data_IF_608746698953
#
_entry.id   IF_608746698953
#
_cell.length_a   1.000
_cell.length_b   1.000
_cell.length_c   1.000
_cell.angle_alpha   90.00
_cell.angle_beta   90.00
_cell.angle_gamma   90.00
#
_symmetry.space_group_name_H-M   'P 1'
#
loop_
_entity.id
_entity.type
_entity.pdbx_description
1 polymer ?
#
# COMPACT_ATOMS: atom_id res chain seq x y z
N UNK A 1 22.28 0.62 24.97
CA UNK A 1 23.27 -0.18 23.62
C UNK A 1 22.29 -0.60 22.80
N UNK A 2 22.53 0.21 21.55
CA UNK A 2 21.51 0.03 19.82
C UNK A 2 21.38 -1.75 19.78
N UNK A 3 20.06 -2.29 19.48
CA UNK A 3 20.34 -3.46 19.25
C UNK A 3 18.78 -3.43 18.00
N UNK A 4 19.48 -3.85 16.92
CA UNK A 4 18.66 -4.61 15.56
C UNK A 4 17.48 -5.27 15.88
N UNK A 5 16.84 -5.19 15.79
CA UNK A 5 15.30 -6.14 15.95
C UNK A 5 14.57 -6.38 14.86
N UNK A 6 14.59 -7.41 14.36
CA UNK A 6 13.96 -7.58 13.58
C UNK A 6 12.56 -8.15 13.65
N UNK A 7 11.63 -8.19 12.71
CA UNK A 7 10.58 -8.90 12.72
C UNK A 7 9.65 -7.98 14.38
N UNK A 8 9.81 -6.65 14.53
CA UNK A 8 9.49 -6.00 16.03
C UNK A 8 8.68 -4.78 15.17
N UNK A 9 7.84 -4.60 15.47
CA UNK A 9 6.68 -3.11 15.24
C UNK A 9 7.32 -2.49 16.19
N UNK A 10 7.96 -1.19 15.32
CA UNK A 10 8.32 0.07 16.13
C UNK A 10 6.98 1.32 15.58
N UNK A 11 7.10 2.33 16.50
CA UNK A 11 5.93 3.22 16.50
C UNK A 11 6.76 4.31 15.91
N UNK A 12 6.60 4.87 15.40
CA UNK A 12 7.46 6.67 14.96
C UNK A 12 6.75 7.96 15.29
N UNK A 13 7.48 8.75 15.90
CA UNK A 13 6.99 9.58 16.56
C UNK A 13 7.07 10.74 15.39
N UNK A 14 6.23 11.10 14.29
CA UNK A 14 5.62 11.94 12.98
C UNK A 14 5.96 13.38 13.93
N UNK A 15 7.24 13.65 13.86
CA UNK A 15 6.98 15.13 14.79
C UNK A 15 8.50 15.72 14.08
N UNK A 16 7.69 16.30 13.20
CA UNK A 16 8.13 17.94 12.56
C UNK A 16 6.98 19.13 12.67
N UNK A 17 7.33 20.25 11.86
CA UNK A 17 6.88 21.89 11.60
C UNK A 17 6.22 21.48 11.03
N UNK A 18 5.36 20.62 10.27
CA UNK A 18 3.92 20.28 9.77
C UNK A 18 3.54 19.22 10.50
N UNK A 19 2.36 19.69 10.61
CA UNK A 19 1.29 18.53 11.56
C UNK A 19 0.94 17.57 10.23
N UNK A 20 0.82 16.23 11.09
CA UNK A 20 1.13 14.90 10.29
C UNK A 20 -0.43 15.27 9.72
N UNK A 21 -0.73 14.37 8.90
CA UNK A 21 -1.87 13.91 8.49
C UNK A 21 -2.87 13.65 9.08
N UNK A 22 -3.87 13.96 8.87
CA UNK A 22 -5.10 13.22 9.96
C UNK A 22 -5.62 11.83 9.44
N UNK A 23 -5.98 11.34 10.65
CA UNK A 23 -6.25 9.88 10.62
C UNK A 23 -7.45 9.48 9.42
N UNK A 24 -6.78 8.32 9.01
CA UNK A 24 -7.62 8.19 8.07
C UNK A 24 -7.71 6.62 7.45
N UNK A 25 -8.68 6.27 6.74
CA UNK A 25 -9.25 5.04 6.51
C UNK A 25 -9.00 4.93 4.42
N UNK A 26 -8.90 3.51 3.75
CA UNK A 26 -9.04 3.53 2.75
C UNK A 26 -8.06 4.57 1.65
N UNK A 27 -6.98 4.89 2.37
CA UNK A 27 -6.05 5.86 1.12
C UNK A 27 -4.94 4.48 0.97
N UNK A 28 -4.21 4.58 0.07
CA UNK A 28 -3.28 3.75 -0.39
C UNK A 28 -1.46 4.75 0.34
N UNK A 29 -0.35 3.78 0.38
CA UNK A 29 0.69 4.05 0.37
C UNK A 29 1.50 3.22 -0.56
N UNK A 30 2.74 4.41 -0.62
CA UNK A 30 3.90 3.15 -1.46
C UNK A 30 5.35 3.89 -0.38
N UNK A 31 6.27 3.18 -1.01
CA UNK A 31 7.62 4.19 -0.53
C UNK A 31 8.58 3.53 -1.48
N UNK A 32 9.83 4.27 -1.44
CA UNK A 32 11.02 3.98 -1.81
C UNK A 32 12.14 4.13 -1.19
N UNK A 33 13.40 4.43 -1.10
CA UNK A 33 14.35 3.78 0.32
C UNK A 33 14.28 5.31 0.83
N UNK A 34 14.00 6.28 0.90
CA UNK A 34 13.92 7.27 1.38
C UNK A 34 12.44 8.13 2.26
N UNK A 35 11.64 8.01 1.51
CA UNK A 35 10.10 8.19 1.76
C UNK A 35 9.19 7.07 2.01
N UNK A 36 8.05 7.51 2.99
CA UNK A 36 6.77 6.74 2.76
C UNK A 36 5.74 7.91 1.94
N UNK A 37 5.02 7.31 0.97
CA UNK A 37 4.16 8.27 0.40
C UNK A 37 2.69 7.81 0.64
N UNK A 38 1.39 9.03 1.37
CA UNK A 38 0.29 8.54 1.49
C UNK A 38 -0.94 9.40 0.60
N UNK A 39 -1.61 8.64 -0.42
CA UNK A 39 -2.40 9.22 -1.30
C UNK A 39 -4.04 9.04 -0.20
N UNK A 40 -4.54 10.21 -0.68
CA UNK A 40 -6.16 9.75 -0.22
C UNK A 40 -6.61 9.60 1.05
N UNK A 41 -7.74 9.22 1.07
CA UNK A 41 -8.07 8.27 2.45
C UNK A 41 -9.59 9.29 2.70
N UNK A 42 -9.87 8.42 3.81
CA UNK A 42 -11.81 9.25 4.20
C UNK A 42 -11.42 9.21 6.07
N UNK A 43 -12.36 9.98 6.37
CA UNK A 43 -12.63 10.14 7.64
C UNK A 43 -14.12 10.68 8.29
N UNK A 44 -14.78 10.46 8.40
CA UNK A 44 -16.17 11.14 8.52
C UNK A 44 -16.49 11.69 10.03
N UNK A 45 -15.71 11.80 10.47
CA UNK A 45 -15.32 12.27 12.21
C UNK A 45 -14.64 13.46 12.16
N UNK A 46 -14.15 13.99 10.85
CA UNK A 46 -13.59 15.11 10.27
C UNK A 46 -14.43 16.42 10.28
N UNK A 47 -14.52 17.25 11.35
CA UNK A 47 -15.64 18.38 11.37
C UNK A 47 -15.43 19.66 10.31
N UNK A 48 -16.56 20.16 10.40
CA UNK A 48 -16.40 21.31 9.54
C UNK A 48 -15.05 22.51 10.06
N UNK A 49 -15.61 22.86 11.48
CA UNK A 49 -14.77 23.60 12.18
C UNK A 49 -13.56 23.15 12.90
N UNK A 50 -12.91 22.01 11.99
CA UNK A 50 -11.66 21.36 12.21
C UNK A 50 -10.57 22.68 11.22
N UNK A 51 -9.58 23.37 12.74
CA UNK A 51 -8.91 24.01 12.30
C UNK A 51 -7.42 23.61 11.08
N UNK A 52 -7.37 22.39 10.76
CA UNK A 52 -6.60 22.26 10.10
C UNK A 52 -7.38 21.74 8.61
N UNK A 53 -8.56 21.70 8.43
CA UNK A 53 -9.27 21.74 7.53
C UNK A 53 -10.28 23.41 6.83
N UNK A 54 -9.59 24.61 7.59
CA UNK A 54 -10.61 25.42 7.51
C UNK A 54 -9.95 26.48 6.31
N UNK A 55 -8.68 26.00 5.94
CA UNK A 55 -7.83 26.93 4.91
C UNK A 55 -7.57 26.24 3.61
N UNK A 56 -8.42 24.81 3.87
CA UNK A 56 -8.09 23.69 2.66
C UNK A 56 -9.34 23.97 1.52
N UNK A 57 -9.05 24.82 0.39
CA UNK A 57 -9.89 24.76 -0.31
C UNK A 57 -11.13 23.91 -1.06
N UNK A 58 -10.33 22.71 -0.84
CA UNK A 58 -10.68 21.84 -1.52
C UNK A 58 -11.86 20.94 -0.72
N UNK A 59 -11.79 20.98 0.74
CA UNK A 59 -12.04 20.29 1.97
C UNK A 59 -13.83 20.39 1.60
N UNK A 60 -14.01 21.33 1.40
CA UNK A 60 -15.62 21.92 0.88
C UNK A 60 -16.41 20.90 -0.01
N UNK A 61 -15.67 19.95 -1.21
CA UNK A 61 -16.33 19.78 -2.40
C UNK A 61 -15.46 17.96 -1.77
N UNK A 62 -14.53 17.78 -1.72
CA UNK A 62 -13.86 16.76 -0.93
C UNK A 62 -14.26 15.84 -0.11
N UNK A 63 -14.49 17.12 1.14
CA UNK A 63 -15.16 16.03 2.34
C UNK A 63 -16.30 14.92 2.12
N UNK A 64 -15.62 14.02 2.95
CA UNK A 64 -15.20 13.71 3.99
C UNK A 64 -13.73 12.89 3.43
N UNK A 65 -12.76 13.20 2.18
CA UNK A 65 -12.22 12.42 2.00
C UNK A 65 -10.77 13.68 1.67
N UNK A 66 -9.54 13.27 1.94
CA UNK A 66 -8.84 14.16 1.72
C UNK A 66 -8.22 14.21 0.59
N UNK A 67 -7.84 15.23 -0.23
CA UNK A 67 -7.48 15.74 -1.83
C UNK A 67 -6.14 16.02 -1.14
N UNK A 68 -5.02 14.90 -0.87
CA UNK A 68 -3.90 15.09 -0.33
C UNK A 68 -3.01 14.52 -0.65
N UNK A 69 -1.66 14.38 -0.94
CA UNK A 69 -0.66 13.49 -1.14
C UNK A 69 0.64 14.00 -0.05
N UNK A 70 0.65 13.28 0.85
CA UNK A 70 1.70 13.48 2.00
C UNK A 70 2.89 12.33 1.53
N UNK A 71 4.44 13.00 1.69
CA UNK A 71 5.73 12.39 2.05
C UNK A 71 6.19 12.60 3.67
N UNK A 72 6.47 11.37 3.98
CA UNK A 72 6.99 11.15 5.66
C UNK A 72 8.45 10.68 4.93
N UNK A 73 9.66 11.50 5.60
CA UNK A 73 10.81 10.94 5.24
C UNK A 73 11.26 10.06 6.25
N UNK A 74 12.05 8.89 6.09
CA UNK A 74 11.93 7.74 6.72
C UNK A 74 13.18 8.08 8.02
N UNK A 75 14.09 8.97 7.93
CA UNK A 75 15.18 9.39 8.73
C UNK A 75 14.67 10.35 9.56
N UNK A 76 14.08 11.28 8.82
CA UNK A 76 13.74 12.26 9.88
C UNK A 76 12.53 11.99 10.52
N UNK A 77 11.75 11.20 10.64
CA UNK A 77 10.50 11.13 11.11
C UNK A 77 9.58 12.22 10.88
N UNK A 78 9.66 13.07 9.44
CA UNK A 78 9.06 14.48 9.39
C UNK A 78 8.05 13.79 8.41
N UNK A 79 6.64 14.52 8.33
CA UNK A 79 5.68 14.58 7.19
C UNK A 79 6.21 16.15 6.32
N UNK A 80 5.66 16.03 4.90
CA UNK A 80 5.56 16.96 3.96
C UNK A 80 4.08 16.47 3.01
N UNK A 81 3.28 17.86 2.89
CA UNK A 81 2.26 17.84 2.26
C UNK A 81 2.91 18.17 1.00
N UNK A 82 3.04 17.50 -0.29
CA UNK A 82 3.37 17.86 -1.73
C UNK A 82 2.39 18.84 -2.45
N UNK A 83 2.29 19.59 -3.39
CA UNK A 83 1.67 20.46 -3.66
C UNK A 83 1.36 19.89 -4.59
N UNK A 84 0.15 20.62 -5.25
CA UNK A 84 -0.77 19.74 -6.81
C UNK A 84 -2.19 18.99 -6.21
N UNK A 85 -2.53 19.41 -5.49
CA UNK A 85 -4.22 19.50 -4.45
C UNK A 85 -5.32 19.43 -5.58
N UNK A 86 -4.87 21.11 -6.19
CA UNK A 86 -5.73 21.35 -7.46
C UNK A 86 -6.12 19.97 -8.79
N UNK A 87 -4.89 19.33 -8.44
CA UNK A 87 -4.78 18.00 -9.86
C UNK A 87 -5.61 16.92 -9.49
N UNK A 88 -5.93 16.44 -8.23
CA UNK A 88 -6.37 15.12 -7.30
C UNK A 88 -7.46 15.50 -8.13
N UNK A 89 -8.06 14.12 -8.39
CA UNK A 89 -9.97 13.47 -8.13
C UNK A 89 -9.92 13.65 -7.10
N UNK A 90 -11.63 13.21 -7.28
CA UNK A 90 -12.46 13.69 -5.88
C UNK A 90 -12.72 11.88 -5.68
N UNK A 91 -12.27 11.28 -6.52
CA UNK A 91 -11.94 9.73 -5.90
C UNK A 91 -10.95 9.40 -5.21
N UNK A 92 -10.97 9.26 -4.41
CA UNK A 92 -9.56 9.05 -3.19
C UNK A 92 -9.29 8.09 -2.20
N UNK A 93 -10.75 7.22 -2.12
CA UNK A 93 -10.56 5.92 -1.70
C UNK A 93 -10.86 4.79 -2.08
N UNK A 94 -10.21 3.81 -1.75
CA UNK A 94 -10.22 2.31 -2.32
C UNK A 94 -9.69 2.63 -3.46
N UNK A 95 -9.16 3.47 -3.90
CA UNK A 95 -7.96 3.01 -5.14
C UNK A 95 -6.82 2.22 -5.35
N UNK A 96 -6.19 2.17 -6.23
CA UNK A 96 -5.38 1.12 -6.30
C UNK A 96 -3.93 2.38 -6.78
N UNK A 97 -1.99 2.23 -6.04
CA UNK A 97 -1.48 2.69 -6.11
C UNK A 97 -0.10 1.53 -6.53
N UNK A 98 0.70 2.00 -6.72
CA UNK A 98 1.74 1.68 -6.88
C UNK A 98 3.12 2.73 -7.43
N UNK A 99 4.42 2.60 -6.96
CA UNK A 99 5.02 3.62 -7.09
C UNK A 99 6.46 2.96 -8.15
N UNK A 100 6.74 3.11 -9.48
CA UNK A 100 7.79 2.75 -10.39
C UNK A 100 8.75 3.79 -10.24
N UNK A 101 10.05 3.82 -10.03
CA UNK A 101 11.25 4.84 -9.94
C UNK A 101 10.18 6.46 -9.28
N UNK A 102 10.29 6.84 -9.53
CA UNK A 102 9.81 8.57 -9.27
C UNK A 102 8.43 8.67 -9.75
N UNK A 103 7.95 7.92 -10.29
CA UNK A 103 6.47 7.83 -10.76
C UNK A 103 5.19 6.81 -9.94
N UNK A 104 4.55 7.73 -9.27
CA UNK A 104 4.06 7.51 -8.14
C UNK A 104 2.81 7.23 -9.17
N UNK A 105 2.00 6.15 -9.36
CA UNK A 105 0.87 5.79 -10.42
C UNK A 105 -0.33 5.62 -9.41
N UNK A 106 -1.87 5.84 -9.83
CA UNK A 106 -3.05 6.20 -9.01
C UNK A 106 -4.21 5.58 -9.68
N UNK A 107 -4.56 4.48 -9.43
CA UNK A 107 -5.95 4.16 -10.69
C UNK A 107 -7.00 4.03 -9.76
N UNK A 108 -8.34 4.08 -10.11
CA UNK A 108 -9.42 4.24 -10.06
C UNK A 108 -9.73 4.49 -8.45
N UNK A 109 -10.60 3.89 -8.09
CA UNK A 109 -11.35 4.32 -6.55
C UNK A 109 -12.88 5.61 -6.70
N UNK A 110 -12.77 5.35 -5.66
CA UNK A 110 -14.42 6.26 -5.36
C UNK A 110 -14.42 7.47 -4.18
N UNK A 111 -15.41 8.24 -4.94
CA UNK A 111 -15.84 9.40 -4.07
C UNK A 111 -17.01 9.20 -3.38
N UNK A 112 -17.67 10.57 -2.36
CA UNK A 112 -18.86 10.22 -1.83
C UNK A 112 -19.81 10.83 -2.63
N UNK A 113 -21.12 10.45 -2.52
CA UNK A 113 -21.41 8.84 -2.02
C UNK A 113 -20.49 7.05 -2.74
N UNK A 114 -20.33 6.96 -1.97
CA UNK A 114 -19.56 5.28 -2.46
C UNK A 114 -20.27 3.97 -3.18
N UNK A 115 -19.90 3.76 -4.25
CA UNK A 115 -20.31 3.31 -5.26
C UNK A 115 -20.89 4.07 -6.01
N UNK A 116 -21.41 5.29 -5.99
CA UNK A 116 -21.79 6.26 -7.57
C UNK A 116 -20.59 6.81 -8.14
N UNK A 117 -19.93 7.00 -6.98
CA UNK A 117 -18.67 8.53 -7.94
C UNK A 117 -17.62 7.05 -8.33
N UNK A 118 -17.25 6.77 -8.97
CA UNK A 118 -16.40 5.43 -9.44
C UNK A 118 -15.55 6.27 -10.48
N UNK A 119 -14.11 5.67 -10.75
CA UNK A 119 -13.10 6.06 -11.69
C UNK A 119 -12.64 4.85 -12.19
N UNK A 120 -12.26 5.21 -13.77
CA UNK A 120 -11.87 3.88 -14.24
C UNK A 120 -10.13 5.00 -14.98
N UNK A 121 -9.75 6.25 -14.26
CA UNK A 121 -8.65 6.60 -14.78
C UNK A 121 -7.44 6.25 -13.64
N UNK A 122 -6.38 6.67 -14.88
CA UNK A 122 -5.17 6.30 -14.62
C UNK A 122 -4.46 7.80 -14.25
N UNK A 123 -3.84 8.13 -12.88
CA UNK A 123 -3.39 9.36 -12.78
C UNK A 123 -1.88 9.39 -12.60
N UNK A 124 -0.52 9.64 -12.65
CA UNK A 124 0.65 9.53 -12.53
C UNK A 124 0.97 11.26 -12.08
N UNK A 125 1.71 10.88 -10.61
CA UNK A 125 3.05 11.77 -9.96
C UNK A 125 4.17 11.53 -10.17
N UNK A 126 5.02 12.07 -10.43
CA UNK A 126 6.63 12.32 -10.14
C UNK A 126 6.43 12.81 -8.63
N UNK A 127 7.40 12.09 -7.45
CA UNK A 127 7.30 12.55 -6.24
C UNK A 127 8.21 13.40 -5.56
N UNK A 128 8.96 14.02 -6.54
CA UNK A 128 9.27 14.99 -6.39
C UNK A 128 8.82 16.59 -6.92
N UNK A 129 8.10 16.27 -7.96
CA UNK A 129 7.29 17.61 -7.81
C UNK A 129 5.55 17.68 -7.13
N UNK A 130 5.17 16.26 -6.90
CA UNK A 130 3.64 16.70 -6.16
C UNK A 130 2.81 16.54 -7.22
N UNK A 131 2.47 16.87 -8.28
CA UNK A 131 1.82 17.24 -9.05
C UNK A 131 1.08 16.02 -9.34
N UNK A 132 -0.26 15.32 -9.38
CA UNK A 132 -1.17 14.35 -9.96
C UNK A 132 -1.49 14.57 -11.74
N UNK A 133 -1.15 14.16 -12.74
CA UNK A 133 -1.55 14.05 -13.91
C UNK A 133 -1.98 13.50 -14.36
N UNK A 134 -3.94 13.39 -15.19
CA UNK A 134 -4.28 12.32 -16.08
C UNK A 134 -3.63 11.49 -16.85
N UNK A 135 -3.27 10.44 -17.09
CA UNK A 135 -2.95 9.70 -18.27
C UNK A 135 -3.76 9.40 -19.26
N UNK A 136 -3.74 9.95 -20.83
CA UNK A 136 -4.18 10.15 -21.72
C UNK A 136 -4.23 8.33 -22.02
N UNK A 137 -5.90 7.78 -22.28
CA UNK A 137 -6.09 6.93 -22.08
C UNK A 137 -6.74 6.24 -23.36
N UNK A 138 -6.99 5.25 -24.26
CA UNK A 138 -7.64 4.77 -25.17
C UNK A 138 -7.96 3.65 -25.26
N UNK A 139 -8.87 2.48 -26.22
CA UNK A 139 -8.89 1.23 -26.00
C UNK A 139 -9.81 0.80 -25.08
N UNK A 140 -9.56 -0.64 -24.55
CA UNK A 140 -11.14 -1.39 -24.21
C UNK A 140 -10.64 -0.88 -22.21
N UNK A 141 -11.33 0.39 -21.94
CA UNK A 141 -11.10 1.18 -20.82
C UNK A 141 -11.97 -0.08 -19.51
N UNK A 142 -11.40 -0.42 -18.43
CA UNK A 142 -12.75 -1.19 -17.82
C UNK A 142 -13.49 0.15 -17.35
N UNK A 143 -14.49 -0.73 -16.70
CA UNK A 143 -15.18 0.37 -15.83
C UNK A 143 -14.98 0.62 -15.06
N UNK A 144 -15.60 1.98 -14.31
CA UNK A 144 -15.47 2.86 -13.44
C UNK A 144 -15.77 1.81 -12.54
N UNK A 145 -14.53 1.80 -11.47
CA UNK A 145 -14.69 0.71 -10.26
C UNK A 145 -13.73 1.35 -9.24
N UNK A 146 -14.01 0.46 -7.93
CA UNK A 146 -13.09 0.72 -6.50
C UNK A 146 -12.94 -0.39 -6.00
N UNK A 147 -11.73 -0.32 -5.11
CA UNK A 147 -11.04 -2.03 -4.55
C UNK A 147 -10.17 -2.67 -5.37
N UNK A 148 -9.99 -2.46 -6.71
CA UNK A 148 -8.85 -2.97 -7.30
C UNK A 148 -7.59 -2.95 -6.78
N UNK A 149 -6.79 -3.89 -7.46
CA UNK A 149 -4.83 -3.64 -6.72
C UNK A 149 -4.64 -3.83 -8.32
N UNK A 150 -3.34 -3.76 -8.25
CA UNK A 150 -2.42 -3.43 -9.54
C UNK A 150 -1.32 -4.09 -9.66
N UNK A 151 -0.57 -4.48 -10.70
CA UNK A 151 0.75 -5.12 -10.79
C UNK A 151 1.46 -4.38 -11.65
N UNK A 152 2.47 -4.01 -11.70
CA UNK A 152 3.40 -3.66 -12.97
C UNK A 152 4.52 -4.67 -13.61
N UNK A 153 4.38 -4.76 -14.43
CA UNK A 153 5.36 -5.71 -15.23
C UNK A 153 5.64 -5.46 -16.69
N UNK A 154 7.23 -5.07 -16.94
CA UNK A 154 7.49 -4.56 -18.31
C UNK A 154 7.20 -3.39 -18.29
N UNK A 155 5.89 -3.16 -19.50
CA UNK A 155 5.51 -2.00 -19.87
C UNK A 155 3.64 -1.92 -19.37
N UNK A 156 3.98 -3.07 -19.06
CA UNK A 156 2.13 -3.57 -18.52
C UNK A 156 1.84 -2.96 -17.32
N UNK A 157 0.53 -2.08 -17.18
CA UNK A 157 -0.14 -1.96 -15.26
C UNK A 157 -0.85 -2.78 -15.48
N UNK A 158 -1.16 -3.98 -14.91
CA UNK A 158 -2.14 -4.72 -14.94
C UNK A 158 -3.03 -4.68 -13.57
N UNK A 159 -4.37 -4.67 -13.87
CA UNK A 159 -5.52 -4.20 -13.15
C UNK A 159 -6.09 -5.47 -12.80
N UNK A 160 -6.69 -6.04 -11.74
CA UNK A 160 -7.26 -6.73 -11.21
C UNK A 160 -8.51 -6.76 -9.97
N UNK A 161 -9.45 -7.60 -10.63
CA UNK A 161 -10.84 -7.25 -9.60
C UNK A 161 -10.93 -5.50 -9.24
N UNK A 162 -12.52 -5.79 -8.03
CA UNK A 162 -13.10 -4.10 -8.09
C UNK A 162 -13.97 -4.60 -7.93
N UNK A 163 -15.06 -3.57 -7.66
CA UNK A 163 -16.59 -3.61 -7.71
C UNK A 163 -16.78 -2.07 -8.02
N UNK A 164 -18.39 -1.69 -8.93
CA UNK A 164 -18.67 -0.58 -9.65
C UNK A 164 -19.96 -0.29 -7.89
N UNK A 165 -19.55 -0.73 -7.09
CA UNK A 165 -20.86 -0.75 -5.72
C UNK A 165 -21.86 -1.68 -6.15
N UNK A 166 -22.27 -2.19 -7.02
CA UNK A 166 -23.34 -3.04 -7.35
C UNK A 166 -22.85 -4.50 -7.97
N UNK A 167 -21.68 -4.63 -8.51
CA UNK A 167 -21.26 -5.58 -8.28
C UNK A 167 -20.03 -5.92 -8.02
N UNK A 168 -19.58 -7.12 -8.12
CA UNK A 168 -17.91 -7.53 -7.78
C UNK A 168 -17.39 -8.53 -9.78
N UNK A 169 -16.00 -8.23 -9.62
CA UNK A 169 -15.57 -8.99 -10.57
C UNK A 169 -14.08 -9.05 -10.01
N UNK A 170 -13.49 -10.17 -10.94
CA UNK A 170 -11.92 -10.53 -10.77
C UNK A 170 -11.33 -10.16 -12.46
N UNK A 171 -11.67 -9.48 -13.16
CA UNK A 171 -11.86 -9.12 -14.65
C UNK A 171 -10.37 -8.99 -14.31
N UNK A 172 -9.49 -8.95 -15.40
CA UNK A 172 -8.20 -8.66 -15.35
C UNK A 172 -7.85 -7.89 -17.02
N UNK A 173 -7.38 -6.57 -16.31
CA UNK A 173 -7.27 -5.49 -17.85
C UNK A 173 -5.85 -5.04 -17.65
N UNK A 174 -4.64 -4.55 -19.24
CA UNK A 174 -3.58 -4.10 -18.74
C UNK A 174 -3.33 -2.49 -19.56
N UNK A 175 -2.72 -1.78 -18.76
CA UNK A 175 -2.66 -0.94 -20.07
C UNK A 175 -1.08 -0.42 -20.52
N UNK A 176 -1.15 -0.44 -21.57
CA UNK A 176 0.17 -0.05 -21.98
C UNK A 176 0.74 1.08 -22.22
N UNK A 177 1.91 1.30 -21.05
CA UNK A 177 2.16 2.77 -20.91
C UNK A 177 3.10 3.16 -21.83
N UNK A 178 3.56 2.58 -23.03
CA UNK A 178 4.21 3.13 -23.76
C UNK A 178 3.29 3.92 -24.78
N UNK A 179 2.45 2.99 -24.99
CA UNK A 179 1.24 3.62 -25.57
C UNK A 179 -0.35 4.14 -25.87
N UNK A 180 -0.89 4.12 -24.09
CA UNK A 180 -1.30 4.83 -23.43
C UNK A 180 -3.05 3.93 -23.77
N UNK A 181 -2.83 2.74 -24.08
CA UNK A 181 -4.12 1.49 -24.80
C UNK A 181 -4.05 1.03 -23.32
N UNK A 182 -5.76 0.77 -23.14
CA UNK A 182 -5.72 -0.39 -22.40
C UNK A 182 -6.56 -1.47 -23.20
N UNK A 183 -6.37 -2.93 -22.62
CA UNK A 183 -6.64 -3.92 -23.57
C UNK A 183 -7.12 -5.08 -22.40
N UNK A 184 -8.37 -5.13 -22.99
CA UNK A 184 -8.89 -7.03 -22.19
C UNK A 184 -7.84 -7.84 -22.22
N UNK A 185 -8.04 -8.33 -20.68
CA UNK A 185 -6.91 -9.47 -20.83
C UNK A 185 -7.85 -10.57 -20.42
N UNK A 186 -8.48 -10.91 -19.52
CA UNK A 186 -9.50 -11.84 -19.23
C UNK A 186 -10.71 -11.09 -18.29
N UNK A 187 -12.11 -11.79 -18.72
CA UNK A 187 -13.29 -11.20 -18.34
C UNK A 187 -13.87 -12.85 -17.26
N UNK A 188 -14.30 -12.18 -16.54
CA UNK A 188 -14.75 -13.66 -16.10
C UNK A 188 -16.42 -13.26 -16.09
N UNK A 189 -16.61 -14.95 -16.72
CA UNK A 189 -17.93 -15.12 -17.73
C UNK A 189 -18.64 -16.12 -16.74
N UNK A 190 -18.35 -16.15 -15.42
CA UNK A 190 -18.55 -17.62 -14.68
C UNK A 190 -18.69 -19.18 -15.72
N UNK A 191 -17.88 -18.86 -16.76
CA UNK A 191 -18.38 -20.46 -17.55
C UNK A 191 -17.00 -21.55 -17.50
N UNK A 192 -15.61 -20.76 -16.68
CA UNK A 192 -14.63 -21.97 -16.73
C UNK A 192 -14.51 -22.10 -15.24
N UNK A 193 -14.74 -23.12 -14.54
CA UNK A 193 -14.91 -23.31 -12.99
C UNK A 193 -13.63 -22.71 -12.57
N UNK A 194 -12.27 -22.70 -12.99
CA UNK A 194 -11.08 -22.03 -12.22
C UNK A 194 -11.42 -20.42 -12.13
N UNK A 195 -12.18 -19.48 -12.83
CA UNK A 195 -12.57 -18.81 -12.58
C UNK A 195 -12.99 -18.15 -10.85
N UNK A 196 -12.23 -17.33 -10.52
CA UNK A 196 -12.54 -16.32 -9.04
C UNK A 196 -14.05 -15.59 -9.13
N UNK A 197 -14.33 -16.04 -8.10
CA UNK A 197 -15.37 -15.22 -7.52
C UNK A 197 -14.74 -13.77 -7.26
N UNK A 198 -15.83 -12.87 -7.88
CA UNK A 198 -15.70 -11.49 -8.38
C UNK A 198 -15.08 -10.45 -6.71
N UNK A 199 -14.64 -9.62 -6.43
CA UNK A 199 -14.13 -9.26 -4.96
C UNK A 199 -13.36 -7.67 -5.12
N UNK A 200 -13.28 -7.08 -3.83
CA UNK A 200 -12.88 -6.02 -3.66
C UNK A 200 -11.81 -6.22 -2.25
N UNK A 201 -11.07 -5.29 -2.52
CA UNK A 201 -9.96 -4.97 -1.22
C UNK A 201 -9.22 -6.55 -0.74
N UNK A 202 -9.41 -7.43 -1.77
CA UNK A 202 -7.95 -8.27 -1.99
C UNK A 202 -6.47 -7.23 -2.73
N UNK A 203 -5.49 -8.49 -1.79
CA UNK A 203 -4.21 -8.00 -2.42
C UNK A 203 -3.25 -8.74 -3.34
N UNK A 204 -2.71 -8.06 -4.38
CA UNK A 204 -1.68 -9.36 -5.48
C UNK A 204 -0.58 -9.19 -4.90
N UNK A 205 -0.03 -10.64 -5.68
CA UNK A 205 1.32 -10.90 -5.48
C UNK A 205 1.61 -11.23 -6.90
N UNK A 206 3.24 -11.04 -7.17
CA UNK A 206 3.25 -11.39 -8.73
C UNK A 206 4.76 -12.20 -8.47
N UNK A 207 5.09 -13.63 -9.37
CA UNK A 207 6.31 -13.81 -9.22
C UNK A 207 6.59 -13.84 -10.48
N UNK A 208 6.61 -13.05 -11.46
CA UNK A 208 7.13 -12.93 -12.82
C UNK A 208 6.34 -13.76 -13.49
N UNK A 209 5.52 -14.48 -13.23
CA UNK A 209 5.03 -15.89 -14.10
C UNK A 209 2.99 -15.38 -13.96
N UNK A 210 3.01 -15.70 -12.45
CA UNK A 210 1.51 -15.45 -12.33
C UNK A 210 1.18 -14.60 -11.14
N UNK A 211 -0.35 -13.80 -11.44
CA UNK A 211 -0.71 -13.02 -10.52
C UNK A 211 -1.42 -13.43 -9.68
N UNK A 212 -0.94 -13.53 -8.36
CA UNK A 212 -1.90 -14.26 -7.35
C UNK A 212 -2.98 -13.46 -6.47
N UNK A 213 -4.36 -13.80 -5.97
CA UNK A 213 -4.90 -13.17 -5.64
C UNK A 213 -5.40 -13.54 -4.46
N UNK A 214 -4.85 -12.24 -3.30
CA UNK A 214 -4.97 -12.64 -1.50
C UNK A 214 -6.28 -12.38 -0.78
N UNK A 215 -7.09 -13.29 -0.72
CA UNK A 215 -8.35 -12.67 -0.12
C UNK A 215 -9.27 -12.13 -0.41
N UNK A 216 -9.74 -10.52 0.22
CA UNK A 216 -10.85 -9.77 -0.28
C UNK A 216 -11.86 -10.32 0.04
N UNK A 217 -13.16 -10.35 -0.85
CA UNK A 217 -14.52 -10.58 -0.27
C UNK A 217 -15.42 -9.84 -1.48
N UNK A 218 -16.56 -9.63 -0.83
CA UNK A 218 -17.66 -9.25 -1.13
C UNK A 218 -18.09 -8.00 -0.04
N UNK A 219 -19.03 -7.17 0.20
CA UNK A 219 -20.18 -6.46 1.65
C UNK A 219 -20.06 -7.61 2.30
N UNK A 220 -20.21 -8.79 2.26
CA UNK A 220 -20.70 -9.87 3.24
C UNK A 220 -20.08 -10.70 3.33
N UNK A 221 -19.32 -11.25 2.70
CA UNK A 221 -18.43 -12.23 2.42
C UNK A 221 -16.99 -11.53 2.45
N UNK A 222 -15.74 -12.73 3.29
CA UNK A 222 -14.20 -12.30 3.06
C UNK A 222 -13.81 -13.82 2.83
N UNK A 223 -13.25 -13.84 1.64
CA UNK A 223 -12.41 -15.02 1.07
C UNK A 223 -11.36 -15.63 1.85
N UNK A 224 -10.85 -16.87 1.82
CA UNK A 224 -9.61 -17.30 2.05
C UNK A 224 -8.53 -17.71 1.60
N UNK A 225 -7.68 -18.33 2.55
CA UNK A 225 -6.15 -18.19 1.72
C UNK A 225 -5.79 -20.03 1.46
N UNK A 226 -6.67 -20.88 1.88
CA UNK A 226 -6.60 -22.19 1.40
C UNK A 226 -6.11 -22.37 -0.12
N UNK A 227 -7.34 -21.74 -0.41
CA UNK A 227 -7.37 -22.17 -2.07
C UNK A 227 -7.20 -20.59 -2.43
N UNK A 228 -6.13 -20.13 -3.09
CA UNK A 228 -6.16 -18.91 -3.92
C UNK A 228 -5.81 -19.09 -5.45
N UNK A 229 -6.47 -17.91 -5.48
CA UNK A 229 -6.63 -17.79 -7.45
C UNK A 229 -5.02 -17.55 -7.60
N UNK A 230 -5.06 -17.55 -9.07
CA UNK A 230 -3.62 -17.30 -9.60
C UNK A 230 -3.73 -17.36 -11.25
N UNK A 231 -3.19 -16.12 -11.79
CA UNK A 231 -3.54 -16.08 -13.51
C UNK A 231 -2.52 -16.21 -13.60
N UNK A 232 -2.41 -17.49 -14.82
CA UNK A 232 -0.95 -17.66 -15.38
C UNK A 232 -0.68 -16.44 -16.81
N UNK A 233 0.01 -15.58 -16.91
CA UNK A 233 -0.12 -14.45 -18.10
C UNK A 233 0.76 -15.33 -19.25
N UNK A 234 1.44 -16.34 -19.39
CA UNK A 234 1.53 -17.26 -20.27
C UNK A 234 0.52 -17.80 -21.00
N UNK A 235 -0.18 -18.14 -20.36
CA UNK A 235 -1.26 -19.61 -21.22
C UNK A 235 -2.54 -18.29 -20.74
N UNK A 236 -2.78 -17.14 -20.01
CA UNK A 236 -3.97 -16.42 -20.23
C UNK A 236 -5.23 -17.04 -19.50
N UNK A 237 -5.02 -18.41 -18.67
CA UNK A 237 -5.91 -18.78 -17.88
C UNK A 237 -5.46 -18.81 -15.77
N UNK A 238 -7.03 -18.58 -15.54
CA UNK A 238 -7.33 -18.75 -14.10
C UNK A 238 -6.62 -20.30 -13.77
N UNK A 239 -5.72 -20.37 -12.60
CA UNK A 239 -5.91 -21.30 -12.14
C UNK A 239 -6.02 -21.25 -10.26
N UNK A 240 -6.69 -22.61 -9.63
CA UNK A 240 -6.86 -22.45 -8.10
C UNK A 240 -5.61 -22.77 -7.89
N UNK A 241 -4.92 -22.78 -6.62
CA UNK A 241 -3.67 -23.24 -6.26
C UNK A 241 -3.71 -23.29 -4.59
N UNK A 242 -3.56 -24.54 -3.99
CA UNK A 242 -3.82 -25.12 -2.56
C UNK A 242 -2.44 -24.60 -1.86
N UNK A 243 -3.03 -23.82 -1.21
CA UNK A 243 -1.38 -23.53 0.13
C UNK A 243 -1.56 -24.22 1.58
N UNK A 244 -0.70 -24.12 2.13
CA UNK A 244 -0.67 -24.88 3.28
C UNK A 244 0.26 -24.08 4.41
N UNK A 245 -0.23 -24.63 5.46
CA UNK A 245 0.92 -24.10 7.11
C UNK A 245 2.31 -24.64 7.18
N UNK A 246 3.11 -24.18 7.76
CA UNK A 246 4.33 -24.67 8.01
C UNK A 246 3.74 -26.10 8.79
N UNK A 247 3.46 -25.90 10.10
CA UNK A 247 3.39 -27.05 10.82
C UNK A 247 2.16 -27.66 11.50
N UNK A 248 0.76 -27.10 10.91
CA UNK A 248 -0.73 -27.80 11.20
C UNK A 248 -2.04 -27.22 10.70
N UNK A 249 -1.31 -27.36 9.53
CA UNK A 249 -2.33 -27.50 8.14
C UNK A 249 -2.99 -25.69 7.57
N UNK A 250 -2.50 -25.05 8.82
CA UNK A 250 -2.95 -23.50 9.29
C UNK A 250 -2.89 -22.44 8.54
N UNK A 251 -3.32 -22.13 7.61
CA UNK A 251 -3.21 -21.15 7.12
C UNK A 251 -3.65 -19.83 7.32
N UNK A 252 -3.95 -18.04 7.16
CA UNK A 252 -4.54 -17.06 7.52
C UNK A 252 -5.88 -17.19 7.50
N UNK A 253 -6.84 -16.80 9.08
CA UNK A 253 -8.26 -17.22 8.57
C UNK A 253 -8.45 -15.83 7.47
N UNK A 254 -9.67 -16.15 6.78
CA UNK A 254 -10.96 -15.60 5.54
C UNK A 254 -10.58 -13.69 6.03
N UNK A 255 -10.50 -13.24 5.02
CA UNK A 255 -9.93 -11.24 5.63
C UNK A 255 -9.64 -10.64 4.27
N UNK A 256 -10.91 -9.72 4.24
CA UNK A 256 -10.23 -8.12 3.40
C UNK A 256 -9.56 -6.98 4.18
N UNK A 257 -9.79 -6.10 3.12
CA UNK A 257 -8.95 -4.66 4.06
C UNK A 257 -7.56 -4.79 4.75
N UNK A 258 -7.09 -6.27 4.19
CA UNK A 258 -5.58 -6.52 5.06
C UNK A 258 -4.28 -5.29 4.29
N UNK A 259 -2.72 -5.65 4.87
CA UNK A 259 -1.81 -4.28 4.47
C UNK A 259 -1.73 -6.02 3.68
N UNK A 260 -0.61 -5.55 2.46
CA UNK A 260 0.56 -7.01 1.71
C UNK A 260 1.67 -5.76 1.19
N UNK A 261 2.47 -6.73 1.61
CA UNK A 261 3.63 -6.40 0.71
C UNK A 261 4.46 -7.46 0.10
N UNK A 262 5.24 -7.43 -0.86
CA UNK A 262 5.98 -8.67 -1.75
C UNK A 262 7.80 -8.54 -1.69
N UNK A 263 8.51 -9.33 -1.43
CA UNK A 263 9.90 -8.97 -1.52
C UNK A 263 10.23 -10.36 -2.20
N UNK A 264 11.34 -10.15 -3.13
CA UNK A 264 12.53 -11.08 -3.71
C UNK A 264 13.64 -11.76 -3.02
N UNK A 265 13.55 -12.41 -2.65
CA UNK A 265 15.33 -12.53 -2.08
C UNK A 265 16.15 -13.20 -3.39
N UNK A 266 16.89 -11.77 -3.18
CA UNK A 266 18.11 -11.34 -4.15
C UNK A 266 19.09 -12.91 -4.26
N UNK A 267 19.09 -13.68 -3.43
CA UNK A 267 20.41 -14.52 -3.26
C UNK A 267 19.15 -15.90 -4.03
N UNK A 268 18.30 -16.36 -3.42
CA UNK A 268 17.59 -17.84 -3.97
C UNK A 268 16.30 -17.45 -4.98
N UNK A 269 16.30 -15.99 -5.58
CA UNK A 269 15.08 -15.74 -6.21
C UNK A 269 13.50 -16.14 -6.11
N UNK A 270 13.71 -16.38 -4.66
CA UNK A 270 12.29 -16.76 -4.20
C UNK A 270 11.10 -15.63 -3.96
N UNK A 271 10.40 -15.25 -3.98
CA UNK A 271 9.11 -14.22 -3.93
C UNK A 271 8.62 -14.75 -2.63
N UNK A 272 8.35 -13.80 -2.25
CA UNK A 272 7.42 -13.92 -0.41
C UNK A 272 6.68 -12.69 -0.38
N UNK A 273 5.81 -12.94 -0.09
CA UNK A 273 4.33 -12.30 0.44
C UNK A 273 4.43 -12.13 1.76
N UNK A 274 3.81 -10.96 2.64
CA UNK A 274 3.65 -11.04 3.66
C UNK A 274 2.60 -9.90 3.98
N UNK A 275 1.26 -10.82 4.68
CA UNK A 275 0.05 -10.53 4.53
C UNK A 275 -0.35 -9.65 6.33
N UNK A 276 -0.65 -8.24 6.50
CA UNK A 276 -1.33 -7.83 8.13
C UNK A 276 -2.57 -7.60 8.15
N UNK A 277 -2.78 -8.10 9.25
CA UNK A 277 -4.37 -7.59 9.83
C UNK A 277 -5.46 -7.70 8.71
N UNK A 278 -6.30 -6.63 9.22
CA UNK A 278 -7.62 -6.71 8.22
C UNK A 278 -8.46 -7.18 8.92
N UNK A 279 -10.11 -7.63 8.27
CA UNK A 279 -11.41 -7.86 8.87
C UNK A 279 -11.86 -8.81 8.15
N UNK A 280 -12.68 -9.83 8.76
CA UNK A 280 -13.38 -10.48 8.24
C UNK A 280 -15.02 -10.56 8.40
N UNK A 281 -15.71 -9.69 8.83
CA UNK A 281 -16.77 -9.44 9.80
C UNK A 281 -16.89 -9.80 10.95
N UNK A 282 -16.53 -10.16 11.50
CA UNK A 282 -16.54 -10.47 13.04
C UNK A 282 -15.25 -9.85 13.95
N UNK A 283 -14.14 -10.25 13.31
CA UNK A 283 -12.46 -9.97 14.01
C UNK A 283 -12.11 -8.98 13.16
N UNK A 284 -11.23 -8.35 13.77
CA UNK A 284 -9.95 -7.43 12.91
C UNK A 284 -9.05 -8.46 13.91
N UNK A 285 -7.68 -7.80 12.84
CA UNK A 285 -6.95 -9.06 12.73
C UNK A 285 -5.49 -7.81 13.47
N UNK A 286 -4.51 -8.54 14.20
CA UNK A 286 -3.46 -7.85 13.94
C UNK A 286 -2.29 -8.94 13.66
N UNK A 287 -2.15 -10.12 13.35
CA UNK A 287 -1.27 -11.32 12.58
C UNK A 287 -0.95 -10.64 11.47
N UNK A 288 0.46 -11.77 11.48
CA UNK A 288 1.46 -11.47 9.99
C UNK A 288 1.71 -12.70 9.62
N UNK A 289 1.32 -12.74 8.25
CA UNK A 289 1.91 -14.11 7.84
C UNK A 289 2.22 -14.00 6.33
N UNK A 290 3.28 -14.70 5.84
CA UNK A 290 4.18 -14.70 5.09
C UNK A 290 3.59 -16.04 4.38
N UNK A 291 3.53 -15.78 2.80
CA UNK A 291 3.90 -16.72 1.94
C UNK A 291 4.47 -16.94 1.19
N UNK A 292 5.37 -18.09 0.75
CA UNK A 292 6.37 -18.45 -0.10
C UNK A 292 6.08 -18.23 -1.23
N UNK A 293 5.57 -18.19 -2.34
CA UNK A 293 5.22 -18.50 -4.15
C UNK A 293 5.79 -19.60 -4.80
N UNK A 294 6.78 -19.78 -4.07
CA UNK A 294 7.68 -20.96 -4.71
C UNK A 294 6.95 -22.26 -4.03
N UNK A 295 6.60 -22.45 -2.93
CA UNK A 295 6.02 -23.60 -2.03
C UNK A 295 4.54 -23.57 -2.15
N UNK A 296 4.24 -22.01 -2.07
CA UNK A 296 2.48 -21.88 -1.63
C UNK A 296 2.55 -22.41 0.00
N UNK A 297 3.38 -22.31 0.88
CA UNK A 297 3.71 -22.56 2.07
C UNK A 297 3.20 -21.41 2.96
N UNK A 298 2.18 -20.89 3.93
CA UNK A 298 1.94 -19.89 4.77
C UNK A 298 2.83 -20.23 6.06
N UNK A 299 3.91 -19.41 6.42
CA UNK A 299 4.21 -19.20 7.71
C UNK A 299 3.68 -17.98 8.87
N UNK A 300 3.30 -18.46 10.02
CA UNK A 300 2.88 -16.86 11.00
C UNK A 300 3.75 -16.14 11.62
N UNK A 301 4.21 -15.21 11.74
CA UNK A 301 4.92 -14.48 11.96
C UNK A 301 5.10 -14.22 13.17
N UNK A 302 5.16 -15.09 14.25
CA UNK A 302 4.66 -15.04 16.08
C UNK A 302 5.09 -13.57 16.39
N UNK A 303 6.62 -13.55 16.25
CA UNK A 303 7.01 -12.64 17.06
C UNK A 303 7.10 -11.09 16.54
N UNK A 304 6.22 -11.24 14.98
CA UNK A 304 5.42 -9.74 14.29
C UNK A 304 3.93 -9.58 14.38
N UNK A 305 3.75 -8.92 15.28
CA UNK A 305 2.52 -8.70 15.52
C UNK A 305 1.88 -7.25 15.37
N UNK A 306 1.36 -7.11 14.75
CA UNK A 306 0.84 -5.43 14.86
C UNK A 306 0.22 -5.08 16.37
N UNK A 307 0.91 -3.95 16.63
CA UNK A 307 0.44 -3.25 18.10
C UNK A 307 -0.97 -3.18 18.33
N UNK A 308 -1.75 -3.51 17.51
CA UNK A 308 -3.28 -3.54 17.51
C UNK A 308 -3.81 -3.55 16.25
N UNK A 309 -4.90 -4.73 16.30
CA UNK A 309 -5.49 -4.73 15.30
C UNK A 309 -6.33 -4.08 14.49
N UNK A 310 -5.99 -3.70 12.85
CA UNK A 310 -6.25 -2.92 11.52
C UNK A 310 -6.49 -3.05 10.99
N UNK A 311 -7.75 -2.40 10.17
CA UNK A 311 -7.95 -3.12 8.68
C UNK A 311 -8.69 -1.45 8.30
N UNK A 312 -8.63 -1.76 6.74
CA UNK A 312 -8.04 -0.12 5.89
C UNK A 312 -7.07 0.51 6.41
N UNK A 313 -5.79 -0.34 6.81
CA UNK A 313 -4.49 0.08 6.60
C UNK A 313 -3.94 0.23 4.97
N UNK A 314 -3.11 0.74 5.23
CA UNK A 314 -2.53 0.55 4.24
C UNK A 314 -0.67 0.02 4.46
N UNK A 315 -0.09 -0.75 3.36
CA UNK A 315 1.78 -1.40 3.89
C UNK A 315 1.97 -0.74 2.82
N UNK A 316 3.26 -0.49 3.10
CA UNK A 316 4.54 -0.55 1.70
C UNK A 316 5.60 -1.21 2.24
N UNK A 317 6.29 -1.06 0.96
CA UNK A 317 8.19 -2.22 1.62
C UNK A 317 9.06 -1.27 0.94
N UNK A 318 9.79 -1.17 1.88
CA UNK A 318 10.97 -0.15 1.13
C UNK A 318 12.22 -1.11 0.64
N UNK A 319 12.97 -1.08 -0.41
CA UNK A 319 13.52 -1.85 -1.15
C UNK A 319 15.06 -2.96 -0.12
N UNK A 320 14.70 -2.19 1.24
CA UNK A 320 15.45 -2.57 2.22
C UNK A 320 15.31 -3.62 3.01
N UNK A 321 13.71 -4.28 2.80
CA UNK A 321 12.87 -5.03 3.23
C UNK A 321 12.37 -4.27 4.83
N UNK A 322 12.17 -3.06 4.92
CA UNK A 322 11.28 -2.72 5.77
C UNK A 322 10.13 -2.54 5.53
N UNK A 323 8.75 -3.06 6.14
CA UNK A 323 7.92 -2.78 6.10
C UNK A 323 7.11 -1.87 6.81
N UNK A 324 6.48 -0.35 6.27
CA UNK A 324 5.61 0.87 7.18
C UNK A 324 4.58 0.41 6.53
N UNK A 325 3.25 0.74 7.82
CA UNK A 325 2.13 0.57 7.98
C UNK A 325 1.52 2.06 8.12
N UNK A 326 0.47 2.46 7.73
CA UNK A 326 0.13 3.56 8.13
C UNK A 326 -1.58 3.91 7.95
N UNK A 327 -1.87 4.21 9.48
CA UNK A 327 -3.84 4.40 9.25
C UNK A 327 -4.78 3.80 9.22
N UNK A 328 -5.90 3.33 8.85
CA UNK A 328 -6.43 2.64 8.71
C UNK A 328 -7.33 2.61 10.41
N UNK A 329 -8.42 1.53 10.41
CA UNK A 329 -9.33 1.37 11.84
C UNK A 329 -9.55 0.50 12.84
N UNK A 330 -9.04 1.17 13.85
CA UNK A 330 -8.73 0.82 15.30
C UNK A 330 -9.88 0.39 16.26
N UNK A 331 -9.82 -0.66 17.09
CA UNK A 331 -10.97 -0.46 17.99
C UNK A 331 -9.17 -0.13 19.27
N UNK A 332 -9.94 1.08 20.08
CA UNK A 332 -9.27 1.41 21.46
C UNK A 332 -9.84 1.87 22.37
N UNK A 333 -10.11 1.31 23.64
CA UNK A 333 -10.66 1.19 24.80
C UNK A 333 -12.56 1.71 24.44
N UNK A 334 -12.47 0.21 23.32
CA UNK A 334 -13.89 0.39 23.19
C UNK A 334 -14.62 1.22 21.99
N UNK A 335 -13.94 1.98 21.54
CA UNK A 335 -13.90 2.90 20.62
C UNK A 335 -13.44 2.37 19.13
N UNK A 336 -14.14 2.48 18.01
CA UNK A 336 -13.71 2.67 16.73
C UNK A 336 -13.22 3.94 16.25
N UNK A 337 -12.04 4.14 15.87
CA UNK A 337 -11.75 5.40 14.99
C UNK A 337 -10.65 5.27 14.76
N UNK A 338 -10.62 6.27 13.18
CA UNK A 338 -9.30 5.84 12.91
C UNK A 338 -7.92 6.17 13.40
N UNK A 339 -6.93 5.79 12.74
CA UNK A 339 -5.75 6.39 13.20
C UNK A 339 -4.73 7.10 11.95
N UNK A 340 -3.49 7.76 12.42
CA UNK A 340 -2.83 8.15 11.66
C UNK A 340 -1.28 7.67 11.90
N UNK A 341 -1.17 6.44 12.97
CA UNK A 341 0.11 6.00 13.56
C UNK A 341 0.57 5.56 12.39
N UNK A 342 2.41 5.81 11.90
CA UNK A 342 3.05 4.93 11.61
C UNK A 342 3.75 4.17 12.20
N UNK A 343 4.01 2.93 11.68
CA UNK A 343 4.32 1.71 11.99
C UNK A 343 5.67 1.15 11.13
N UNK A 344 6.20 0.49 11.64
CA UNK A 344 7.07 -0.45 10.68
C UNK A 344 8.14 -1.60 11.51
N UNK A 345 8.42 -2.66 11.06
CA UNK A 345 8.92 -3.50 10.98
C UNK A 345 9.82 -4.32 10.06
N UNK A 346 11.07 -4.76 10.23
CA UNK A 346 12.00 -5.20 9.24
C UNK A 346 11.42 -6.74 9.05
N UNK A 347 11.10 -6.75 7.91
CA UNK A 347 10.98 -8.62 7.31
C UNK A 347 11.90 -9.31 6.85
N UNK A 348 13.07 -8.36 6.52
CA UNK A 348 14.21 -9.21 5.96
C UNK A 348 15.21 -8.33 7.06
N UNK A 349 16.78 -9.19 7.35
CA UNK A 349 17.68 -9.02 7.63
C UNK A 349 18.32 -7.94 6.80
N UNK A 350 18.53 -6.15 6.56
CA UNK A 350 19.32 -5.75 5.84
C UNK A 350 20.78 -5.75 6.03
N UNK A 351 21.39 -5.28 4.70
CA UNK A 351 22.65 -5.00 4.42
C UNK A 351 23.42 -3.94 5.85
N UNK A 352 24.75 -4.83 6.45
CA UNK A 352 25.03 -4.11 7.72
C UNK A 352 25.05 -3.13 7.94
N UNK A 353 25.64 -2.25 6.08
CA UNK A 353 25.47 -0.87 6.44
C UNK A 353 24.08 -0.10 6.48
N UNK A 354 23.19 -0.62 6.40
CA UNK A 354 21.71 -0.01 7.11
C UNK A 354 21.88 -0.24 8.55
N UNK A 355 22.15 -1.37 8.69
CA UNK A 355 22.10 -1.21 10.40
C UNK A 355 23.00 -0.29 11.34
N UNK A 356 24.12 -0.04 10.65
CA UNK A 356 24.76 0.53 11.24
C UNK A 356 25.12 2.08 11.04
N UNK A 357 23.78 2.77 10.13
CA UNK A 357 23.16 3.94 9.52
C UNK A 357 21.97 3.97 10.80
N UNK A 358 21.28 2.96 11.03
CA UNK A 358 20.33 2.91 11.89
C UNK A 358 21.09 3.17 13.35
N UNK A 359 22.07 2.54 13.81
CA UNK A 359 22.79 3.03 14.98
C UNK A 359 23.33 4.31 15.02
N UNK A 360 23.76 4.54 14.26
CA UNK A 360 24.47 5.98 13.75
C UNK A 360 23.46 6.97 14.25
N UNK A 361 22.41 6.86 13.68
CA UNK A 361 20.96 7.69 14.11
C UNK A 361 20.18 7.68 15.43
N UNK A 362 20.62 6.60 15.91
CA UNK A 362 19.59 6.32 17.43
C UNK A 362 21.16 7.02 18.31
N UNK A 363 21.82 7.02 18.40
CA UNK A 363 23.26 7.33 18.69
C UNK A 363 23.60 8.74 18.67
N UNK A 364 23.35 9.48 17.22
CA UNK A 364 23.35 10.98 17.28
C UNK A 364 22.42 11.24 16.37
N UNK A 365 20.95 11.30 17.38
CA UNK A 365 19.86 11.92 16.71
C UNK A 365 20.14 13.33 15.89
N UNK A 366 20.98 14.33 15.68
CA UNK A 366 21.14 15.34 15.22
C UNK A 366 21.65 15.32 14.64
N UNK A 367 22.29 14.43 13.85
CA UNK A 367 22.70 14.36 12.33
C UNK A 367 21.85 14.81 11.54
N UNK A 368 20.59 14.35 11.08
CA UNK A 368 19.32 15.15 10.94
C UNK A 368 18.79 16.64 10.71
N UNK A 369 19.91 17.28 11.31
CA UNK A 369 20.13 18.63 11.53
C UNK A 369 21.18 19.17 10.95
N UNK A 370 21.96 18.55 10.27
CA UNK A 370 23.00 18.90 9.90
C UNK A 370 23.20 18.65 8.22
N UNK A 371 24.02 19.84 7.62
CA UNK A 371 24.01 20.15 6.20
C UNK A 371 24.81 19.11 5.68
N UNK A 372 24.63 18.86 4.36
CA UNK A 372 24.99 17.86 3.47
C UNK A 372 26.32 17.67 3.69
N UNK A 373 27.25 18.90 3.19
CA UNK A 373 28.50 18.94 3.57
C UNK A 373 28.78 18.74 4.92
N UNK A 374 28.52 19.10 5.80
CA UNK A 374 29.10 19.02 7.23
C UNK A 374 28.84 17.10 7.17
N UNK A 375 28.14 16.52 6.99
CA UNK A 375 27.90 14.89 7.13
C UNK A 375 28.69 14.26 6.33
N UNK A 376 28.58 14.93 5.20
CA UNK A 376 30.29 14.33 3.63
C UNK A 376 31.60 14.62 4.92
N UNK A 377 31.43 15.56 5.36
CA UNK A 377 32.96 15.72 5.64
C UNK A 377 33.64 15.21 6.78
N UNK A 378 32.12 14.66 7.92
CA UNK A 378 31.99 13.67 9.02
C UNK A 378 32.94 12.14 8.20
N UNK A 379 32.57 11.66 6.97
CA UNK A 379 32.82 10.78 6.28
C UNK A 379 31.13 9.82 6.35
N UNK A 380 30.30 10.32 6.69
CA UNK A 380 28.92 10.14 6.08
C UNK A 380 28.82 9.37 4.06
N UNK A 381 28.79 8.47 4.14
CA UNK A 381 28.51 7.99 2.91
C UNK A 381 27.52 8.84 1.73
N UNK A 382 27.91 9.01 1.03
CA UNK A 382 26.85 9.99 -0.01
C UNK A 382 25.24 9.51 -0.15
N UNK A 383 24.88 7.97 -0.16
CA UNK A 383 24.02 7.57 -0.52
C UNK A 383 22.91 7.46 1.19
N UNK A 384 23.57 7.83 1.90
CA UNK A 384 22.84 8.25 3.32
C UNK A 384 22.92 9.60 3.41
N UNK A 385 23.44 10.55 3.02
CA UNK A 385 23.24 11.95 3.09
C UNK A 385 22.42 12.23 2.12
N UNK A 386 21.75 11.57 1.30
CA UNK A 386 20.88 11.54 -0.15
C UNK A 386 19.40 11.30 1.12
N UNK A 387 19.47 10.19 2.09
CA UNK A 387 18.09 10.01 2.35
C UNK A 387 17.34 11.15 3.35
N UNK A 388 18.47 11.94 3.93
CA UNK A 388 17.41 13.56 4.30
C UNK A 388 16.90 14.39 3.49
N UNK A 389 16.48 15.25 3.70
CA UNK A 389 15.41 15.83 3.51
C UNK A 389 16.28 17.55 3.68
N UNK A 390 17.25 18.20 2.66
CA UNK A 390 18.00 19.38 3.08
C UNK A 390 17.65 21.05 2.25
N UNK A 391 16.91 20.46 0.88
CA UNK A 391 17.01 21.16 0.21
C UNK A 391 15.11 22.19 0.36
N UNK A 392 14.67 21.65 1.81
CA UNK A 392 13.31 22.22 1.05
C UNK A 392 13.09 23.41 2.84
N UNK A 393 13.74 24.34 3.10
CA UNK A 393 13.87 24.95 4.23
C UNK A 393 14.67 26.39 3.33
#
# INVERSE_FOLDING_TARGET
>A
MYTFKPFVFTKHKANGPERPPKARSGHRIACDHRNLYSYGGFNPCVADTDPDMRDDQTWFASKPLFKELWRFNLVSERWKRLPGQENMPNELASNAMILCGNALMVYGGTGVPFGESCSNQLYVCNVDDGAMKVVPATGELPEPQYGQALVCHDSYLYTVGGTTGYEYTCDIHRFDLRKGVWEIVYICSGRDESEPRGRYRHELAFDGKMIYVLGGGTSTESYGFAEIPAFDLKTNKWRTLNTHGDTDTMVPAPRRCHGSVQYTDEKSGVTSVVISGGYNGDWVFSDVWRLNLNTLQWTRLRECILPCPVYFHSAALTPEGRMYIFGGIVKINNKIQRTNAVHSAWLTIPKLSEICWQALNYYFPHLKDSSPDKLLHMGIPLKFVQKFDFYDW
#
